data_IF_112874652051
#
_entry.id   IF_112874652051
#
_cell.length_a   1.000
_cell.length_b   1.000
_cell.length_c   1.000
_cell.angle_alpha   90.00
_cell.angle_beta   90.00
_cell.angle_gamma   90.00
#
_symmetry.space_group_name_H-M   'P 1'
#
loop_
_entity.id
_entity.type
_entity.pdbx_description
1 polymer ?
#
# COMPACT_ATOMS: atom_id res chain seq x y z
N UNK A 1 -41.92 11.17 -0.21
CA UNK A 1 -40.68 12.08 -0.61
C UNK A 1 -39.20 11.07 -1.03
N UNK A 2 -38.64 10.98 -2.23
CA UNK A 2 -37.62 10.32 -2.62
C UNK A 2 -36.28 11.08 -1.75
N UNK A 3 -35.55 9.70 -1.26
CA UNK A 3 -34.51 10.49 -1.09
C UNK A 3 -33.67 10.81 -2.07
N UNK A 4 -33.04 11.56 -2.42
CA UNK A 4 -31.77 12.29 -2.91
C UNK A 4 -30.70 11.39 -3.82
N UNK A 5 -30.19 10.65 -4.54
CA UNK A 5 -29.18 9.73 -4.88
C UNK A 5 -28.40 10.35 -4.29
N UNK A 6 -27.53 9.52 -3.58
CA UNK A 6 -26.33 10.43 -2.90
C UNK A 6 -25.43 9.54 -4.60
N UNK A 7 -25.34 10.52 -4.99
CA UNK A 7 -24.18 10.35 -6.27
C UNK A 7 -23.12 10.80 -5.01
N UNK A 8 -22.20 9.09 -5.45
CA UNK A 8 -20.96 9.29 -4.91
C UNK A 8 -19.67 9.97 -5.59
N UNK A 9 -19.34 10.87 -4.88
CA UNK A 9 -18.08 11.58 -5.57
C UNK A 9 -17.17 11.00 -6.28
N UNK A 10 -17.07 10.96 -7.80
CA UNK A 10 -16.04 10.02 -8.70
C UNK A 10 -14.26 10.48 -8.48
N UNK A 11 -13.31 10.39 -7.67
CA UNK A 11 -12.15 11.14 -7.79
C UNK A 11 -11.86 10.72 -9.47
N UNK A 12 -12.16 9.42 -9.97
CA UNK A 12 -11.81 9.64 -11.56
C UNK A 12 -12.32 10.12 -12.67
N UNK A 13 -13.79 10.45 -12.53
CA UNK A 13 -13.94 11.33 -13.10
C UNK A 13 -13.71 12.73 -12.78
N UNK A 14 -13.73 13.28 -11.79
CA UNK A 14 -13.49 14.25 -11.77
C UNK A 14 -12.16 14.84 -11.87
N UNK A 15 -10.68 13.99 -11.87
CA UNK A 15 -9.56 14.16 -12.41
C UNK A 15 -9.50 14.06 -13.69
N UNK A 16 -10.19 13.58 -14.29
CA UNK A 16 -10.53 13.14 -15.59
C UNK A 16 -10.99 14.49 -16.47
N UNK A 17 -11.42 15.84 -15.72
CA UNK A 17 -11.78 17.13 -16.24
C UNK A 17 -10.85 18.34 -15.53
N UNK A 18 -9.97 17.40 -14.64
CA UNK A 18 -8.61 18.89 -14.39
C UNK A 18 -8.11 19.07 -15.84
N UNK A 19 -8.03 20.45 -15.85
CA UNK A 19 -7.93 21.24 -17.20
C UNK A 19 -6.18 20.53 -17.41
N UNK A 20 -5.68 22.20 -17.29
CA UNK A 20 -4.06 22.57 -17.28
C UNK A 20 -3.63 21.95 -16.52
N UNK A 21 -2.25 21.31 -16.84
CA UNK A 21 -0.98 20.69 -15.07
C UNK A 21 -1.61 19.03 -15.09
N UNK A 22 -2.36 18.35 -16.26
CA UNK A 22 -2.55 17.11 -15.99
C UNK A 22 -1.92 16.35 -16.85
N UNK A 23 -1.23 15.21 -16.93
CA UNK A 23 -1.13 14.22 -17.86
C UNK A 23 -0.89 13.25 -17.33
N UNK A 24 -1.46 12.13 -18.62
CA UNK A 24 -1.39 10.58 -18.04
C UNK A 24 -0.27 9.87 -19.04
N UNK A 25 0.61 9.21 -17.93
CA UNK A 25 1.74 8.27 -18.07
C UNK A 25 1.55 6.58 -18.27
N UNK A 26 2.46 6.25 -18.63
CA UNK A 26 1.99 4.61 -18.76
C UNK A 26 3.45 3.97 -18.39
N UNK A 27 3.19 3.27 -17.33
CA UNK A 27 4.79 2.57 -16.65
C UNK A 27 4.42 1.38 -17.22
N UNK A 28 5.65 0.89 -17.44
CA UNK A 28 5.78 -0.94 -17.44
C UNK A 28 6.19 -1.24 -16.02
N UNK A 29 5.84 -2.78 -16.06
CA UNK A 29 6.47 -3.25 -14.73
C UNK A 29 8.31 -3.10 -14.46
N UNK A 30 8.41 -2.51 -13.17
CA UNK A 30 9.87 -1.94 -12.50
C UNK A 30 9.67 -1.22 -12.93
N UNK A 31 9.50 -0.47 -13.72
CA UNK A 31 9.78 1.03 -14.08
C UNK A 31 9.52 2.25 -12.82
N UNK A 32 10.29 2.78 -12.74
CA UNK A 32 10.12 4.25 -11.70
C UNK A 32 9.81 5.05 -11.78
N UNK A 33 8.79 5.69 -11.35
CA UNK A 33 7.71 6.69 -11.63
C UNK A 33 8.55 7.82 -11.02
N UNK A 34 9.31 7.93 -10.11
CA UNK A 34 10.24 9.12 -9.63
C UNK A 34 10.97 8.67 -7.91
N UNK A 35 12.41 8.77 -7.93
CA UNK A 35 12.95 8.32 -6.93
C UNK A 35 13.58 9.01 -6.03
N UNK A 36 13.69 8.85 -4.55
CA UNK A 36 13.99 9.24 -3.83
C UNK A 36 15.08 10.57 -4.31
N UNK A 37 15.11 11.79 -3.52
CA UNK A 37 15.96 12.94 -3.83
C UNK A 37 15.73 13.42 -5.10
N UNK A 38 14.10 13.15 -5.95
CA UNK A 38 13.90 13.79 -7.14
C UNK A 38 13.17 15.19 -6.53
N UNK A 39 13.39 16.11 -7.58
CA UNK A 39 12.03 17.20 -7.60
C UNK A 39 11.00 16.93 -7.00
N UNK A 40 10.04 17.40 -6.13
CA UNK A 40 8.62 17.33 -5.54
C UNK A 40 7.78 18.42 -5.90
N UNK A 41 7.12 18.09 -7.06
CA UNK A 41 6.42 19.63 -7.84
C UNK A 41 5.56 18.88 -8.58
N UNK A 42 4.92 17.35 -8.50
CA UNK A 42 3.46 17.12 -8.73
C UNK A 42 3.11 15.75 -7.86
N UNK A 43 2.05 15.55 -8.17
CA UNK A 43 1.24 14.59 -7.31
C UNK A 43 0.75 13.80 -8.26
N UNK A 44 0.66 12.19 -7.60
CA UNK A 44 0.17 11.30 -8.92
C UNK A 44 -1.36 10.49 -8.49
N UNK A 45 -1.90 9.87 -9.14
CA UNK A 45 -2.90 9.32 -8.86
C UNK A 45 -3.17 8.22 -9.96
N UNK A 46 -3.24 6.88 -9.33
CA UNK A 46 -3.37 5.56 -9.56
C UNK A 46 -4.86 5.44 -10.65
N UNK A 47 -4.62 5.21 -11.80
CA UNK A 47 -5.50 4.81 -12.97
C UNK A 47 -6.23 2.98 -13.05
N UNK A 48 -4.75 2.60 -12.97
CA UNK A 48 -5.14 1.14 -13.28
C UNK A 48 -3.51 0.37 -12.37
N UNK A 49 -2.85 -0.25 -12.15
CA UNK A 49 -2.04 -1.21 -11.69
C UNK A 49 -1.94 -0.84 -10.48
N UNK A 50 -0.56 -1.50 -9.83
CA UNK A 50 0.21 -1.30 -8.28
C UNK A 50 1.48 -0.69 -8.60
N UNK A 51 1.07 0.56 -7.09
CA UNK A 51 3.08 0.66 -6.68
C UNK A 51 3.06 0.49 -5.74
N UNK A 52 4.93 0.53 -5.88
CA UNK A 52 5.14 0.15 -4.02
C UNK A 52 5.96 1.72 -4.13
N UNK A 53 5.84 1.60 -2.74
CA UNK A 53 7.05 3.23 -2.77
C UNK A 53 8.30 2.69 -1.75
N UNK A 54 9.41 3.09 -1.86
CA UNK A 54 10.52 2.65 -1.19
C UNK A 54 11.43 3.65 -0.49
N UNK A 55 12.03 3.48 0.62
CA UNK A 55 12.85 4.52 0.85
C UNK A 55 14.41 3.62 1.17
N UNK A 56 15.42 4.27 1.34
CA UNK A 56 16.84 3.70 0.88
C UNK A 56 17.27 4.65 2.17
N UNK A 57 17.43 3.66 3.50
CA UNK A 57 18.22 4.36 4.80
C UNK A 57 19.92 5.09 4.09
N UNK A 58 20.56 5.87 4.82
CA UNK A 58 22.05 6.05 4.41
C UNK A 58 22.78 5.18 4.28
N UNK A 59 22.63 3.87 5.18
CA UNK A 59 23.29 2.51 4.96
C UNK A 59 23.21 1.64 3.71
N UNK A 60 22.21 2.11 3.15
CA UNK A 60 21.63 1.26 1.84
C UNK A 60 20.64 0.28 2.05
N UNK A 61 20.23 0.49 3.14
CA UNK A 61 19.02 -0.58 3.37
C UNK A 61 17.36 -0.30 2.62
N UNK A 62 16.75 -0.68 2.32
CA UNK A 62 15.56 -0.76 1.17
C UNK A 62 14.48 -1.60 2.13
N UNK A 63 13.26 0.03 2.54
CA UNK A 63 12.54 -0.39 3.01
C UNK A 63 10.87 -0.41 2.31
N UNK A 64 10.08 -1.31 2.41
CA UNK A 64 8.59 -0.87 1.77
C UNK A 64 7.91 -0.40 2.90
N UNK A 65 7.49 1.16 2.32
CA UNK A 65 6.52 1.80 3.02
C UNK A 65 5.12 1.96 2.67
N UNK A 66 4.65 0.83 1.55
CA UNK A 66 3.53 1.37 1.14
C UNK A 66 3.57 0.35 -0.32
N UNK A 67 1.87 -0.27 -0.30
CA UNK A 67 1.68 -0.48 -1.88
C UNK A 67 1.03 0.20 -1.73
N UNK A 68 0.57 0.82 -3.11
CA UNK A 68 -1.02 1.72 -3.32
C UNK A 68 -1.37 0.82 -4.57
N UNK A 69 -2.87 0.83 -4.83
CA UNK A 69 -3.43 0.24 -5.66
C UNK A 69 -4.50 1.29 -6.63
N UNK A 70 -5.22 1.25 -7.88
CA UNK A 70 -6.16 2.14 -8.16
C UNK A 70 -6.82 2.70 -6.99
N UNK A 71 -7.13 4.06 -7.50
CA UNK A 71 -8.08 4.82 -7.04
C UNK A 71 -7.18 5.64 -5.67
N UNK A 72 -5.71 5.57 -5.36
CA UNK A 72 -4.90 6.19 -4.41
C UNK A 72 -4.28 7.31 -4.67
N UNK A 73 -3.74 7.62 -4.22
CA UNK A 73 -3.20 8.98 -4.66
C UNK A 73 -1.57 8.72 -4.02
N UNK A 74 -0.44 9.21 -4.52
CA UNK A 74 0.75 9.52 -3.99
C UNK A 74 1.56 10.75 -4.57
N UNK A 75 2.94 10.68 -3.62
CA UNK A 75 3.78 11.87 -4.43
C UNK A 75 3.34 13.31 -3.67
N UNK A 76 2.02 13.30 -2.78
CA UNK A 76 1.68 14.51 -2.25
C UNK A 76 2.34 15.24 -1.27
N UNK A 77 3.70 14.87 -1.15
CA UNK A 77 4.35 15.39 -0.06
C UNK A 77 5.29 16.52 -0.83
N UNK A 78 4.69 17.18 -1.90
CA UNK A 78 5.38 18.72 -2.53
C UNK A 78 3.95 19.23 -1.99
N UNK A 79 2.76 19.16 -1.41
CA UNK A 79 1.87 19.76 -1.38
C UNK A 79 2.04 20.54 0.54
N UNK A 80 2.90 19.70 1.09
CA UNK A 80 3.45 20.40 2.23
C UNK A 80 4.70 20.94 2.13
N UNK A 81 5.12 21.39 1.23
CA UNK A 81 6.17 22.32 0.91
C UNK A 81 7.80 21.49 0.75
N UNK A 82 7.47 20.10 0.71
CA UNK A 82 9.47 19.12 0.55
C UNK A 82 9.06 19.20 -0.80
N UNK A 83 10.84 19.86 -1.06
CA UNK A 83 10.81 20.15 -2.38
C UNK A 83 11.45 18.91 -3.11
N UNK A 84 12.20 17.72 -2.73
CA UNK A 84 12.40 16.66 -3.18
C UNK A 84 11.20 15.46 -2.70
N UNK A 85 11.60 14.56 -3.31
CA UNK A 85 10.70 13.15 -3.16
C UNK A 85 11.38 12.38 -1.68
N UNK A 86 10.78 11.90 -0.76
CA UNK A 86 11.48 11.17 0.10
C UNK A 86 10.96 9.77 0.29
N UNK A 87 11.26 9.38 -1.08
CA UNK A 87 10.61 7.71 -0.98
C UNK A 87 11.07 7.74 -2.46
N UNK A 88 11.13 6.61 -3.10
CA UNK A 88 11.09 6.12 -4.13
C UNK A 88 10.13 5.49 -4.89
N UNK A 89 9.14 5.40 -6.19
CA UNK A 89 7.96 4.95 -6.34
C UNK A 89 8.22 3.90 -7.54
N UNK A 90 7.84 2.56 -7.40
CA UNK A 90 8.17 1.59 -8.53
C UNK A 90 6.89 1.11 -8.91
N UNK A 91 6.86 0.96 -10.55
CA UNK A 91 5.40 0.07 -10.90
C UNK A 91 5.61 -1.71 -10.89
N UNK A 92 4.93 -2.00 -9.97
CA UNK A 92 5.01 -4.05 -9.72
C UNK A 92 4.40 -4.16 -10.80
N UNK A 93 3.35 -3.74 -11.40
CA UNK A 93 3.10 -4.45 -13.05
C UNK A 93 3.03 -2.88 -13.72
N UNK A 94 2.10 -3.24 -14.86
CA UNK A 94 2.35 -2.23 -16.11
C UNK A 94 0.87 -1.20 -15.50
N UNK A 95 1.30 0.35 -15.36
CA UNK A 95 0.67 1.26 -14.52
C UNK A 95 -0.19 2.05 -15.73
N UNK A 96 -0.79 3.00 -15.47
CA UNK A 96 -1.46 4.20 -15.66
C UNK A 96 -1.94 4.96 -14.81
N UNK A 97 -1.43 6.01 -14.86
CA UNK A 97 -0.80 7.19 -13.96
C UNK A 97 -1.11 8.33 -13.94
N UNK A 98 -2.36 9.11 -13.74
CA UNK A 98 -2.07 10.40 -13.66
C UNK A 98 -1.06 11.63 -12.84
N UNK A 99 -0.70 12.05 -13.66
CA UNK A 99 0.46 13.00 -12.90
C UNK A 99 -0.05 14.74 -13.11
N UNK A 100 -0.10 14.98 -12.00
CA UNK A 100 -0.89 16.47 -11.88
C UNK A 100 -0.18 17.56 -10.93
N UNK A 101 0.18 18.34 -11.36
CA UNK A 101 1.04 19.56 -11.00
C UNK A 101 0.49 20.10 -9.88
N UNK A 102 1.67 19.96 -9.14
CA UNK A 102 1.08 21.24 -7.60
C UNK A 102 0.39 22.13 -7.63
N UNK A 103 0.16 23.01 -8.61
CA UNK A 103 -0.37 24.05 -8.97
C UNK A 103 -2.22 23.79 -9.46
N UNK A 104 -2.24 23.04 -9.78
CA UNK A 104 -3.43 22.34 -10.54
C UNK A 104 -4.34 20.83 -9.38
N UNK A 105 -3.07 20.94 -8.91
CA UNK A 105 -3.90 19.78 -7.52
C UNK A 105 -4.37 21.17 -6.19
N UNK A 106 -3.31 22.30 -5.85
CA UNK A 106 -4.43 23.47 -5.51
C UNK A 106 -5.43 23.76 -5.96
N UNK A 107 -5.17 24.36 -7.42
CA UNK A 107 -6.70 24.47 -7.64
C UNK A 107 -7.71 24.04 -7.73
N UNK A 108 -7.66 22.43 -8.17
CA UNK A 108 -9.04 21.43 -7.46
C UNK A 108 -9.13 21.17 -6.15
N UNK A 109 -8.46 21.67 -5.53
CA UNK A 109 -8.95 21.24 -3.93
C UNK A 109 -9.69 22.71 -3.27
N UNK A 110 -9.15 23.74 -4.31
CA UNK A 110 -9.87 24.98 -3.79
C UNK A 110 -10.89 25.23 -4.66
N UNK A 111 -10.96 24.80 -5.90
CA UNK A 111 -12.12 25.13 -6.43
C UNK A 111 -13.53 24.15 -6.22
N UNK A 112 -13.43 22.87 -5.73
CA UNK A 112 -14.48 21.52 -5.55
C UNK A 112 -14.39 21.76 -4.37
N UNK A 113 -15.39 21.85 -3.27
CA UNK A 113 -15.12 21.26 -2.02
C UNK A 113 -15.44 19.83 -1.93
N UNK A 114 -16.21 18.86 -2.74
CA UNK A 114 -16.40 17.66 -2.55
C UNK A 114 -15.22 16.89 -2.79
N UNK A 115 -14.15 17.46 -3.80
CA UNK A 115 -13.01 17.05 -4.20
C UNK A 115 -11.79 16.83 -3.00
N UNK A 116 -12.10 18.36 -2.15
CA UNK A 116 -11.50 18.40 -0.88
C UNK A 116 -11.66 17.51 0.12
N UNK A 117 -12.65 17.35 0.39
CA UNK A 117 -13.50 16.53 1.14
C UNK A 117 -12.98 15.23 1.14
N UNK A 118 -13.32 14.42 0.30
CA UNK A 118 -12.42 13.54 -0.06
C UNK A 118 -10.81 13.64 -0.27
N UNK A 119 -10.19 14.04 -0.33
CA UNK A 119 -9.06 14.64 -0.94
C UNK A 119 -8.15 14.25 0.63
N UNK A 120 -9.06 15.04 1.69
CA UNK A 120 -8.95 15.32 3.56
C UNK A 120 -9.35 13.58 3.63
N UNK A 121 -10.35 13.30 3.33
CA UNK A 121 -10.63 11.74 4.20
C UNK A 121 -9.33 10.81 3.56
N UNK A 122 -9.33 10.89 2.27
CA UNK A 122 -8.22 10.04 1.83
C UNK A 122 -6.33 10.24 2.55
N UNK A 123 -6.27 11.10 2.50
CA UNK A 123 -5.29 11.56 3.71
C UNK A 123 -5.19 10.93 5.31
N UNK A 124 -6.08 11.47 6.04
CA UNK A 124 -6.83 11.07 7.17
C UNK A 124 -6.62 9.50 7.71
N UNK A 125 -7.33 8.84 6.31
CA UNK A 125 -7.22 7.37 6.27
C UNK A 125 -5.89 7.32 6.00
N UNK A 126 -4.92 7.49 5.19
CA UNK A 126 -3.76 6.73 4.80
C UNK A 126 -3.20 7.39 6.18
N UNK A 127 -3.41 8.25 6.96
CA UNK A 127 -2.66 8.62 8.28
C UNK A 127 -3.13 7.53 9.15
N UNK A 128 -4.37 7.33 9.78
CA UNK A 128 -4.94 6.01 10.62
C UNK A 128 -3.72 5.13 10.53
N UNK A 129 -3.67 4.19 8.94
CA UNK A 129 -2.93 3.28 8.61
C UNK A 129 -1.98 3.14 8.69
N UNK A 130 -1.09 4.14 8.48
CA UNK A 130 0.62 4.47 9.01
C UNK A 130 0.60 4.16 10.58
N UNK A 131 -0.04 5.14 11.67
CA UNK A 131 -0.17 4.76 12.85
C UNK A 131 -0.37 3.26 13.39
N UNK A 132 -1.06 2.72 13.01
CA UNK A 132 -1.39 1.06 12.92
C UNK A 132 -0.14 0.25 12.69
N UNK A 133 0.33 0.94 11.45
CA UNK A 133 2.03 -0.29 11.48
C UNK A 133 2.99 0.69 12.23
N UNK A 134 2.88 2.01 12.66
CA UNK A 134 4.18 2.34 13.28
C UNK A 134 3.93 1.22 15.11
N UNK A 135 2.51 1.19 15.27
CA UNK A 135 1.78 0.74 16.62
C UNK A 135 2.43 -1.05 16.50
N UNK A 136 1.76 -1.67 15.34
CA UNK A 136 3.05 -2.69 15.11
C UNK A 136 3.94 -3.17 15.12
N UNK A 137 4.85 -1.85 14.40
CA UNK A 137 6.23 -2.39 14.32
C UNK A 137 6.51 -2.25 15.73
N UNK A 138 6.03 -1.47 16.63
CA UNK A 138 6.54 -1.12 17.98
C UNK A 138 6.26 -2.41 18.87
N UNK A 139 5.04 -2.62 19.11
CA UNK A 139 4.79 -4.05 19.64
C UNK A 139 4.53 -5.47 19.24
N UNK A 140 4.63 -5.69 18.53
CA UNK A 140 4.63 -7.00 17.43
C UNK A 140 5.76 -7.53 16.96
N UNK A 141 6.25 -9.07 17.03
CA UNK A 141 7.24 -9.71 16.65
C UNK A 141 7.12 -9.21 15.11
N UNK A 142 8.18 -9.88 14.18
CA UNK A 142 8.62 -9.59 13.36
C UNK A 142 7.47 -11.02 12.73
N UNK A 143 7.45 -12.03 13.35
CA UNK A 143 6.85 -13.62 12.89
C UNK A 143 5.15 -12.27 12.82
N UNK A 144 4.44 -12.47 13.74
CA UNK A 144 3.36 -11.78 14.02
C UNK A 144 3.22 -10.55 12.29
N UNK A 145 3.93 -9.26 12.57
CA UNK A 145 3.73 -8.67 11.64
C UNK A 145 3.52 -9.45 10.23
N UNK A 146 4.22 -10.55 9.97
CA UNK A 146 4.42 -11.08 8.63
C UNK A 146 2.85 -11.78 8.59
N UNK A 147 2.03 -12.08 9.80
CA UNK A 147 1.25 -13.27 9.93
C UNK A 147 -0.14 -11.79 9.58
N UNK A 148 -0.11 -10.59 9.87
CA UNK A 148 -1.19 -9.71 9.72
C UNK A 148 -0.74 -9.18 8.17
N UNK A 149 0.21 -9.21 8.02
CA UNK A 149 0.58 -9.00 6.94
C UNK A 149 0.37 -9.70 5.47
N UNK A 150 0.01 -11.29 5.80
CA UNK A 150 -0.38 -12.35 4.64
C UNK A 150 -2.06 -11.97 4.72
N UNK A 151 -2.81 -11.78 5.74
CA UNK A 151 -3.79 -12.05 5.88
C UNK A 151 -4.50 -10.33 5.32
N UNK A 152 -4.07 -9.18 5.84
CA UNK A 152 -4.47 -8.62 4.44
C UNK A 152 -3.67 -8.20 3.00
N UNK A 153 -3.05 -9.31 2.62
CA UNK A 153 -2.79 -8.97 1.21
C UNK A 153 -3.83 -10.11 0.48
N UNK A 154 -4.44 -11.23 1.15
CA UNK A 154 -5.60 -12.00 1.39
C UNK A 154 -7.06 -11.08 1.35
N UNK A 155 -7.17 -10.08 1.59
CA UNK A 155 -8.61 -9.60 1.81
C UNK A 155 -9.13 -10.09 3.49
N UNK A 156 -8.55 -10.93 3.95
CA UNK A 156 -8.69 -11.52 5.08
C UNK A 156 -9.99 -10.35 5.92
N UNK A 157 -11.39 -10.49 6.13
CA UNK A 157 -12.42 -9.85 6.59
C UNK A 157 -13.37 -8.98 5.65
N UNK A 158 -13.26 -8.95 4.35
CA UNK A 158 -13.87 -7.91 3.50
C UNK A 158 -15.08 -9.00 2.99
N UNK A 159 -15.31 -10.04 2.36
CA UNK A 159 -15.62 -11.27 1.85
C UNK A 159 -15.94 -12.45 2.50
N UNK A 160 -15.11 -12.71 3.77
CA UNK A 160 -15.28 -14.13 4.13
C UNK A 160 -14.72 -15.20 3.65
N UNK A 161 -13.86 -15.13 2.60
CA UNK A 161 -13.49 -16.33 1.57
C UNK A 161 -12.00 -15.74 1.50
N UNK A 162 -11.29 -16.64 1.65
CA UNK A 162 -9.71 -16.53 1.69
C UNK A 162 -9.15 -16.31 0.24
N UNK A 163 -8.85 -14.99 -0.46
CA UNK A 163 -8.37 -14.57 -1.49
C UNK A 163 -7.07 -15.15 -1.46
N UNK A 164 -6.58 -15.49 -2.94
CA UNK A 164 -5.41 -15.87 -2.89
C UNK A 164 -4.31 -14.51 -3.19
N UNK A 165 -3.03 -14.93 -2.40
CA UNK A 165 -2.25 -13.51 -2.27
C UNK A 165 -2.03 -13.14 -3.44
N UNK A 166 -1.51 -12.09 -4.36
CA UNK A 166 -1.19 -11.83 -5.63
C UNK A 166 0.04 -12.46 -6.03
N UNK A 167 0.61 -13.48 -7.19
CA UNK A 167 0.89 -14.26 -7.12
C UNK A 167 2.54 -13.47 -7.17
N UNK A 168 2.66 -12.13 -7.43
CA UNK A 168 3.74 -11.37 -7.49
C UNK A 168 4.49 -10.84 -6.39
N UNK A 169 3.97 -11.31 -5.51
CA UNK A 169 5.15 -10.57 -3.97
C UNK A 169 5.79 -11.75 -3.73
N UNK A 170 7.20 -11.01 -3.80
CA UNK A 170 8.36 -11.98 -3.19
C UNK A 170 8.52 -11.95 -1.77
N UNK A 171 9.43 -12.91 -1.31
CA UNK A 171 9.73 -13.04 0.01
C UNK A 171 10.56 -11.85 0.55
N UNK A 172 11.33 -11.28 -0.80
CA UNK A 172 12.44 -10.17 -0.06
C UNK A 172 10.97 -8.82 -0.22
N UNK A 173 10.24 -8.96 -0.62
CA UNK A 173 9.35 -7.72 -1.13
C UNK A 173 8.55 -7.58 0.50
N UNK A 174 8.26 -9.13 1.32
CA UNK A 174 7.62 -9.77 2.02
C UNK A 174 8.47 -9.27 3.70
N UNK A 175 9.91 -9.02 3.43
CA UNK A 175 10.86 -8.85 4.25
C UNK A 175 10.87 -7.29 4.25
N UNK A 176 10.88 -6.76 3.20
CA UNK A 176 10.95 -5.38 3.19
C UNK A 176 9.73 -4.55 3.79
N UNK A 177 8.73 -5.07 3.71
CA UNK A 177 7.15 -4.53 4.25
C UNK A 177 7.27 -4.81 5.91
N UNK A 178 8.14 -5.86 6.60
CA UNK A 178 7.51 -6.73 7.61
C UNK A 178 9.12 -6.01 8.56
N UNK A 179 10.01 -5.19 7.57
CA UNK A 179 11.06 -4.75 8.61
C UNK A 179 11.80 -6.22 9.39
N UNK A 180 12.28 -6.91 7.89
CA UNK A 180 13.13 -8.03 8.69
C UNK A 180 13.95 -8.93 7.60
N UNK A 181 14.50 -9.62 7.41
CA UNK A 181 15.61 -10.00 6.56
C UNK A 181 14.53 -11.41 5.96
N UNK A 182 14.94 -11.54 4.90
CA UNK A 182 14.05 -12.52 4.20
C UNK A 182 14.53 -14.23 4.57
N UNK A 183 15.25 -14.46 4.84
CA UNK A 183 15.74 -15.61 5.60
C UNK A 183 14.62 -16.13 6.81
N UNK A 184 14.85 -14.80 7.74
CA UNK A 184 13.44 -15.16 8.31
C UNK A 184 11.83 -14.94 8.49
N UNK A 185 11.80 -14.22 7.17
CA UNK A 185 10.60 -14.75 6.43
C UNK A 185 10.52 -15.88 5.70
N UNK A 186 11.27 -16.52 5.37
CA UNK A 186 11.36 -17.80 4.37
C UNK A 186 11.30 -18.43 6.02
N UNK A 187 11.64 -18.55 6.62
CA UNK A 187 11.61 -20.11 8.64
C UNK A 187 9.92 -19.46 8.76
N UNK A 188 9.53 -18.47 9.15
CA UNK A 188 8.31 -17.96 9.26
C UNK A 188 7.68 -18.50 8.38
N UNK A 189 7.62 -18.67 6.84
CA UNK A 189 6.85 -19.01 5.90
C UNK A 189 6.92 -20.38 6.17
N UNK A 190 7.54 -21.46 6.30
CA UNK A 190 7.89 -22.45 6.33
C UNK A 190 7.28 -22.87 8.01
N UNK A 191 7.22 -22.24 8.78
CA UNK A 191 6.95 -22.52 9.75
C UNK A 191 5.21 -22.51 9.73
N UNK A 192 4.53 -21.54 8.83
CA UNK A 192 2.93 -21.56 9.28
C UNK A 192 2.48 -22.43 7.81
N UNK A 193 3.42 -23.13 6.95
CA UNK A 193 2.92 -24.29 5.92
C UNK A 193 3.34 -25.01 6.87
N UNK A 194 4.04 -25.28 7.39
CA UNK A 194 4.16 -26.86 8.52
C UNK A 194 2.18 -27.18 9.93
N UNK A 195 2.26 -25.84 10.37
CA UNK A 195 1.06 -25.55 10.94
C UNK A 195 -0.18 -24.98 10.45
N UNK A 196 -0.35 -25.30 8.67
CA UNK A 196 -1.39 -25.60 8.15
C UNK A 196 -2.04 -23.93 7.86
N UNK A 197 -1.67 -23.32 8.50
CA UNK A 197 -1.96 -21.68 8.28
C UNK A 197 -1.51 -21.15 7.15
N UNK A 198 -0.98 -21.94 5.93
CA UNK A 198 -0.45 -20.96 4.81
C UNK A 198 -0.25 -22.37 3.90
N UNK A 199 -0.99 -22.32 2.83
CA UNK A 199 -0.86 -23.77 1.77
C UNK A 199 0.03 -22.58 -0.06
N UNK A 200 0.47 -23.89 -0.50
CA UNK A 200 1.11 -23.28 -1.70
C UNK A 200 0.54 -24.08 -2.96
N UNK A 201 -0.44 -23.46 -3.43
CA UNK A 201 -1.22 -23.87 -5.16
C UNK A 201 -0.33 -23.29 -6.23
N UNK A 202 0.65 -23.09 -6.31
CA UNK A 202 0.77 -22.09 -7.44
C UNK A 202 0.95 -20.81 -7.09
N UNK A 203 0.12 -20.60 -6.31
CA UNK A 203 -0.03 -19.00 -5.22
C UNK A 203 0.00 -19.30 -3.70
N UNK A 204 0.57 -18.53 -3.05
CA UNK A 204 -0.04 -18.95 -1.28
C UNK A 204 -1.71 -18.45 -1.01
N UNK A 205 -1.79 -19.62 -0.35
CA UNK A 205 -2.68 -19.23 -0.21
C UNK A 205 -3.25 -19.07 1.71
N UNK A 206 -3.60 -18.01 2.10
CA UNK A 206 -3.76 -18.08 3.57
C UNK A 206 -5.38 -19.14 4.12
N UNK A 207 -5.24 -19.25 5.29
CA UNK A 207 -6.31 -20.28 5.66
C UNK A 207 -6.93 -19.54 6.41
N UNK A 208 -7.95 -19.50 7.14
CA UNK A 208 -8.44 -18.85 8.57
C UNK A 208 -7.85 -19.24 9.48
N UNK A 209 -7.41 -20.31 9.86
CA UNK A 209 -6.90 -20.79 11.06
C UNK A 209 -5.72 -19.45 11.21
N UNK A 210 -4.98 -18.73 10.53
CA UNK A 210 -3.98 -17.79 10.47
C UNK A 210 -4.51 -16.63 11.16
N UNK A 211 -5.93 -16.25 11.33
CA UNK A 211 -6.21 -15.27 11.61
C UNK A 211 -6.49 -15.59 12.99
N UNK A 212 -6.90 -16.77 13.65
CA UNK A 212 -7.39 -17.18 14.82
C UNK A 212 -5.54 -17.01 15.62
N UNK A 213 -4.44 -17.82 15.03
CA UNK A 213 -3.81 -17.57 15.64
C UNK A 213 -2.60 -16.06 15.48
N UNK A 214 -3.40 -15.00 15.17
CA UNK A 214 -2.66 -13.96 15.35
C UNK A 214 -3.92 -12.78 16.66
N UNK A 215 -4.97 -13.30 16.48
CA UNK A 215 -6.21 -12.45 17.33
C UNK A 215 -5.94 -12.69 18.69
N UNK A 216 -5.62 -14.79 19.37
CA UNK A 216 -5.21 -14.95 20.19
C UNK A 216 -3.75 -14.68 21.08
N UNK A 217 -3.44 -14.05 22.13
CA UNK A 217 -2.18 -13.66 22.64
C UNK A 217 -1.42 -15.11 23.21
N UNK A 218 -2.05 -16.04 22.86
CA UNK A 218 -1.13 -17.32 22.87
C UNK A 218 0.49 -17.13 21.70
N UNK A 219 1.69 -17.21 22.33
CA UNK A 219 2.43 -17.26 21.39
C UNK A 219 2.24 -18.49 20.45
N UNK A 220 2.65 -18.28 18.76
CA UNK A 220 2.50 -19.47 17.99
C UNK A 220 3.45 -20.82 18.49
N UNK A 221 2.73 -21.46 19.38
CA UNK A 221 3.24 -22.58 19.69
C UNK A 221 5.28 -22.26 19.88
N UNK A 222 5.64 -22.87 21.39
CA UNK A 222 6.88 -23.28 21.95
C UNK A 222 6.72 -24.40 21.39
N UNK A 223 8.35 -24.56 20.85
CA UNK A 223 8.99 -25.44 19.99
C UNK A 223 8.95 -26.71 20.86
N UNK A 224 8.30 -27.93 21.29
CA UNK A 224 8.26 -29.00 21.50
C UNK A 224 9.68 -29.56 21.21
N UNK A 225 10.68 -29.61 22.40
CA UNK A 225 11.73 -30.26 22.14
C UNK A 225 11.42 -31.45 22.11
#
# INVERSE_FOLDING_TARGET
MRKPANHEFDAKVFIAKVGAGKTILEFRKNQHIFKQGDVADTVFYIQNGRVKLTVLSEQGKEAVVAILEPGQFFGEGCMNGHKLRISTTTAMEDCVITSITKEAMIAAIHDEPKFSEMFMTYLLTRNSRIEEDLIDQLFNSSERRLARLLLLLANFGKEGSPQPISPNISQETLAEMVGTTRSRVSHFMNKFRKLGLISYNGNIEVHSSLLSAVLHEKPLLKERE
#
